data_IF_869673244309
#
_entry.id   IF_869673244309
#
_cell.length_a   1.000
_cell.length_b   1.000
_cell.length_c   1.000
_cell.angle_alpha   90.00
_cell.angle_beta   90.00
_cell.angle_gamma   90.00
#
_symmetry.space_group_name_H-M   'P 1'
#
loop_
_entity.id
_entity.type
_entity.pdbx_description
1 polymer ?
#
# COMPACT_ATOMS: atom_id res chain seq x y z
N UNK A 1 15.54 -3.26 20.88
CA UNK A 1 16.45 -2.59 19.64
C UNK A 1 17.85 -3.31 19.99
N UNK A 2 18.15 -3.87 18.34
CA UNK A 2 20.04 -4.71 18.32
C UNK A 2 20.58 -3.84 18.65
N UNK A 3 21.71 -3.89 19.13
CA UNK A 3 22.93 -3.21 19.19
C UNK A 3 23.74 -3.07 17.92
N UNK A 4 23.19 -3.47 16.82
CA UNK A 4 23.80 -3.81 15.46
C UNK A 4 23.44 -3.36 14.86
N UNK A 5 23.26 -3.23 13.39
CA UNK A 5 22.69 -4.31 12.29
C UNK A 5 23.65 -4.01 11.10
N UNK A 6 24.31 -5.33 10.52
CA UNK A 6 25.01 -5.88 9.66
C UNK A 6 24.11 -6.16 8.68
N UNK A 7 25.26 -5.49 7.04
CA UNK A 7 24.66 -5.32 5.88
C UNK A 7 25.81 -6.55 5.16
N UNK A 8 25.44 -7.84 4.37
CA UNK A 8 26.79 -8.60 3.79
C UNK A 8 26.30 -8.60 2.18
N UNK A 9 27.24 -8.13 1.21
CA UNK A 9 26.99 -8.27 -0.34
C UNK A 9 27.96 -9.81 -0.02
N UNK A 10 26.84 -10.64 -0.86
CA UNK A 10 26.96 -12.49 -1.75
C UNK A 10 26.62 -12.27 -2.93
N UNK A 11 27.80 -12.67 -3.41
CA UNK A 11 28.29 -13.24 -4.84
C UNK A 11 27.35 -14.06 -5.16
N UNK A 12 26.93 -14.83 -4.94
CA UNK A 12 26.05 -16.42 -5.71
C UNK A 12 24.91 -16.06 -4.69
N UNK A 13 24.04 -15.32 -4.69
CA UNK A 13 22.39 -15.42 -3.77
C UNK A 13 21.52 -15.60 -4.56
N UNK A 14 20.55 -16.92 -4.18
CA UNK A 14 19.57 -17.45 -5.40
C UNK A 14 18.23 -16.06 -5.22
N UNK A 15 17.99 -15.73 -3.92
CA UNK A 15 17.48 -14.75 -4.04
C UNK A 15 18.09 -12.96 -4.26
N UNK A 16 17.05 -12.13 -4.20
CA UNK A 16 17.40 -10.54 -4.55
C UNK A 16 18.22 -10.36 -3.00
N UNK A 17 17.70 -10.51 -1.87
CA UNK A 17 18.41 -10.49 -0.72
C UNK A 17 17.54 -10.90 0.33
N UNK A 18 17.71 -10.74 1.72
CA UNK A 18 17.16 -11.27 2.95
C UNK A 18 17.24 -10.30 4.16
N UNK A 19 16.27 -10.30 4.47
CA UNK A 19 15.80 -8.83 5.83
C UNK A 19 16.46 -10.15 6.98
N UNK A 20 17.12 -10.89 7.21
CA UNK A 20 17.50 -11.61 8.73
C UNK A 20 17.96 -10.78 9.62
N UNK A 21 16.94 -10.84 10.84
CA UNK A 21 16.87 -9.43 11.82
C UNK A 21 18.56 -9.48 12.14
N UNK A 22 18.99 -8.19 12.03
CA UNK A 22 20.41 -7.82 12.12
C UNK A 22 21.45 -8.25 11.74
N UNK A 23 20.81 -8.82 10.25
CA UNK A 23 22.29 -9.19 9.61
C UNK A 23 21.39 -9.66 7.61
N UNK A 24 21.69 -8.26 6.94
CA UNK A 24 20.50 -7.83 5.96
C UNK A 24 21.94 -8.64 5.06
N UNK A 25 21.05 -9.75 3.71
CA UNK A 25 22.16 -10.36 3.05
C UNK A 25 21.92 -9.85 1.65
N UNK A 26 22.65 -9.53 0.86
CA UNK A 26 21.96 -8.62 -0.46
C UNK A 26 22.89 -9.50 -1.50
N UNK A 27 22.66 -9.92 -2.93
CA UNK A 27 23.23 -9.52 -4.06
C UNK A 27 24.26 -8.49 -4.03
N UNK A 28 25.64 -8.32 -4.62
CA UNK A 28 26.74 -7.97 -4.81
C UNK A 28 26.11 -6.23 -5.08
N UNK A 29 24.90 -6.43 -6.37
CA UNK A 29 24.17 -5.30 -7.15
C UNK A 29 23.43 -4.43 -6.23
N UNK A 30 23.16 -5.48 -5.49
CA UNK A 30 21.87 -4.76 -4.15
C UNK A 30 22.68 -3.66 -3.47
N UNK A 31 23.89 -4.49 -3.14
CA UNK A 31 24.43 -3.31 -1.65
C UNK A 31 25.47 -2.64 -2.21
N UNK A 32 26.59 -3.10 -3.01
CA UNK A 32 27.99 -2.38 -3.59
C UNK A 32 26.99 -1.74 -4.83
N UNK A 33 28.18 -0.09 -4.26
CA UNK A 33 28.01 0.95 -5.63
C UNK A 33 29.93 1.23 -6.11
N UNK A 34 29.50 0.43 -7.46
CA UNK A 34 30.83 0.28 -8.33
C UNK A 34 31.11 2.08 -9.29
N UNK A 35 32.19 2.26 -9.06
CA UNK A 35 32.33 3.39 -10.37
C UNK A 35 31.50 3.48 -11.50
N UNK A 36 31.45 2.71 -11.85
CA UNK A 36 30.27 3.09 -13.05
C UNK A 36 29.27 2.77 -13.41
N UNK A 37 28.67 2.42 -11.77
CA UNK A 37 26.89 3.34 -11.62
C UNK A 37 26.16 3.51 -12.51
N UNK A 38 25.39 3.43 -13.27
CA UNK A 38 24.57 4.63 -13.91
C UNK A 38 23.65 5.30 -12.76
N UNK A 39 22.93 6.28 -13.10
CA UNK A 39 21.83 7.04 -12.13
C UNK A 39 20.89 6.05 -11.65
N UNK A 40 20.53 5.47 -12.70
CA UNK A 40 19.10 4.65 -12.64
C UNK A 40 19.17 3.14 -11.69
N UNK A 41 21.40 2.65 -11.44
CA UNK A 41 21.21 1.91 -10.59
C UNK A 41 21.33 2.02 -8.95
N UNK A 42 22.26 3.56 -9.14
CA UNK A 42 22.28 3.94 -7.89
C UNK A 42 20.86 4.20 -7.18
N UNK A 43 19.61 4.96 -7.59
CA UNK A 43 18.63 4.98 -7.64
C UNK A 43 17.52 3.95 -7.59
N UNK A 44 17.58 2.89 -8.01
CA UNK A 44 17.14 1.20 -7.71
C UNK A 44 17.61 0.94 -6.37
N UNK A 45 19.12 0.63 -6.02
CA UNK A 45 19.74 0.36 -4.64
C UNK A 45 19.27 1.02 -3.52
N UNK A 46 18.94 2.41 -3.42
CA UNK A 46 18.51 3.13 -2.54
C UNK A 46 17.14 2.69 -2.10
N UNK A 47 15.92 2.80 -3.60
CA UNK A 47 14.93 1.68 -3.03
C UNK A 47 15.05 0.69 -2.37
N UNK A 48 15.81 -0.69 -3.18
CA UNK A 48 15.92 -1.62 -2.49
C UNK A 48 16.87 -1.84 -1.28
N UNK A 49 17.23 -0.80 -0.83
CA UNK A 49 17.87 -1.22 0.57
C UNK A 49 16.46 -0.44 1.10
N UNK A 50 16.24 0.74 1.23
CA UNK A 50 15.40 1.07 2.04
C UNK A 50 14.11 0.27 2.15
N UNK A 51 13.39 -0.77 1.41
CA UNK A 51 12.78 -2.09 1.56
C UNK A 51 13.14 -2.58 2.71
N UNK A 52 14.34 -3.27 2.53
CA UNK A 52 14.70 -4.13 3.29
C UNK A 52 15.05 -4.08 4.80
N UNK A 53 15.70 -2.76 4.73
CA UNK A 53 15.39 -2.31 6.24
C UNK A 53 13.98 -1.46 6.64
N UNK A 54 12.92 -1.79 6.08
CA UNK A 54 11.51 -1.53 6.22
C UNK A 54 10.93 -3.21 7.02
N UNK A 55 11.55 -4.19 6.79
CA UNK A 55 10.79 -5.56 7.07
C UNK A 55 10.78 -5.69 8.99
N UNK A 56 9.66 -5.22 9.08
CA UNK A 56 9.47 -5.14 10.20
C UNK A 56 8.72 -6.21 10.92
N UNK A 57 7.72 -6.46 10.04
CA UNK A 57 6.71 -7.90 10.83
C UNK A 57 7.69 -9.19 10.03
N UNK A 58 6.94 -10.25 11.57
CA UNK A 58 6.95 -11.54 11.24
C UNK A 58 5.48 -11.93 11.15
N UNK A 59 5.01 -12.51 9.92
CA UNK A 59 3.69 -12.96 9.96
C UNK A 59 3.43 -13.89 10.78
N UNK A 60 2.39 -14.11 11.58
CA UNK A 60 2.07 -15.82 11.81
C UNK A 60 2.17 -16.84 11.14
N UNK A 61 1.54 -16.60 9.56
CA UNK A 61 1.89 -17.97 8.85
C UNK A 61 2.07 -17.00 6.90
N UNK A 62 2.29 -17.65 6.33
CA UNK A 62 2.12 -17.78 4.74
C UNK A 62 0.88 -17.02 4.37
N UNK A 63 0.02 -16.88 4.66
CA UNK A 63 -1.82 -17.00 4.54
C UNK A 63 -1.56 -15.13 4.67
N UNK A 64 -0.31 -14.61 5.52
CA UNK A 64 -0.85 -13.00 5.97
C UNK A 64 0.83 -12.51 5.57
N UNK A 65 1.98 -12.85 3.92
CA UNK A 65 2.97 -12.54 3.95
C UNK A 65 2.73 -11.13 3.50
N UNK A 66 1.62 -11.00 2.85
CA UNK A 66 1.57 -9.10 2.31
C UNK A 66 1.50 -7.88 3.40
N UNK A 67 1.79 -8.38 4.87
CA UNK A 67 1.70 -7.96 5.76
C UNK A 67 3.80 -7.04 5.69
N UNK A 68 3.95 -8.66 6.07
CA UNK A 68 5.63 -7.99 5.70
C UNK A 68 5.89 -7.23 4.28
N UNK A 69 5.47 -8.09 3.29
CA UNK A 69 6.17 -7.54 2.07
C UNK A 69 5.29 -6.62 1.50
N UNK A 70 3.99 -5.93 1.74
CA UNK A 70 2.94 -4.66 1.38
C UNK A 70 4.02 -3.66 2.13
N UNK A 71 3.98 -3.97 3.55
CA UNK A 71 4.19 -2.70 4.24
C UNK A 71 5.72 -2.39 4.00
N UNK A 72 6.63 -3.40 3.86
CA UNK A 72 8.18 -3.10 3.16
C UNK A 72 7.82 -2.67 2.07
N UNK A 73 7.50 -2.51 1.12
CA UNK A 73 6.92 -1.98 -0.50
C UNK A 73 6.23 -0.24 -0.54
N UNK A 74 5.32 -0.21 0.75
CA UNK A 74 4.93 1.35 0.86
C UNK A 74 6.23 1.97 1.26
N UNK A 75 6.87 1.57 2.45
CA UNK A 75 7.97 2.27 3.15
C UNK A 75 9.16 2.31 2.12
N UNK A 76 9.17 1.36 1.38
CA UNK A 76 10.77 1.45 0.05
C UNK A 76 10.19 3.15 -0.60
N UNK A 77 9.50 3.25 -0.71
CA UNK A 77 8.72 4.44 -1.47
C UNK A 77 8.56 5.86 -0.64
N UNK A 78 7.98 5.94 0.42
CA UNK A 78 7.87 6.64 1.25
C UNK A 78 9.26 7.22 2.19
N UNK A 79 9.80 6.20 2.26
CA UNK A 79 11.61 6.82 3.14
C UNK A 79 12.24 7.36 1.94
N UNK A 80 12.06 6.77 1.23
CA UNK A 80 13.21 7.27 -0.61
C UNK A 80 13.18 8.56 -0.81
N UNK A 81 11.52 8.71 -1.11
CA UNK A 81 10.65 10.18 -0.87
C UNK A 81 11.15 11.40 -0.35
N UNK A 82 11.35 10.80 1.04
CA UNK A 82 11.60 11.97 2.08
C UNK A 82 13.02 12.03 2.33
N UNK A 83 13.47 11.13 2.21
CA UNK A 83 15.23 11.23 2.30
C UNK A 83 15.68 11.96 1.03
N UNK A 84 14.98 11.39 -0.28
CA UNK A 84 15.62 12.20 -1.69
C UNK A 84 14.61 12.65 -2.36
N UNK A 85 13.94 13.47 -1.73
CA UNK A 85 12.92 14.06 -2.80
C UNK A 85 12.61 14.88 -3.98
N UNK A 86 14.08 14.96 -4.83
CA UNK A 86 14.72 15.52 -6.11
C UNK A 86 14.47 14.63 -6.89
N UNK A 87 14.43 12.78 -6.44
CA UNK A 87 14.64 11.74 -7.77
C UNK A 87 13.22 11.19 -7.78
N UNK A 88 11.90 11.88 -7.24
CA UNK A 88 10.69 11.56 -7.97
C UNK A 88 10.26 10.04 -7.42
N UNK A 89 10.38 9.94 -6.23
CA UNK A 89 9.95 8.36 -6.17
C UNK A 89 8.60 8.13 -5.49
N UNK A 90 7.67 9.59 -5.38
CA UNK A 90 6.80 9.37 -5.50
C UNK A 90 5.93 9.36 -6.69
N UNK A 91 6.35 10.00 -7.58
CA UNK A 91 6.16 9.51 -9.01
C UNK A 91 6.14 7.79 -9.43
N UNK A 92 7.29 7.66 -8.89
CA UNK A 92 7.72 6.09 -9.32
C UNK A 92 6.75 4.85 -8.51
N UNK A 93 6.48 5.33 -7.15
CA UNK A 93 5.40 4.63 -6.10
C UNK A 93 3.94 4.68 -7.06
N UNK A 94 3.32 5.67 -7.81
CA UNK A 94 2.30 5.55 -8.46
C UNK A 94 2.25 4.96 -9.70
N UNK A 95 3.34 4.35 -10.52
CA UNK A 95 3.86 3.51 -11.92
C UNK A 95 4.09 2.50 -11.34
N UNK A 96 5.27 2.05 -10.52
CA UNK A 96 5.77 0.81 -10.16
C UNK A 96 5.28 -0.27 -9.22
N UNK A 97 4.45 0.54 -8.11
CA UNK A 97 3.58 0.17 -7.22
C UNK A 97 1.96 0.11 -7.46
N UNK A 98 1.40 1.07 -7.63
CA UNK A 98 0.20 1.34 -7.77
C UNK A 98 -0.43 1.18 -9.27
N UNK A 99 -0.29 1.14 -9.85
CA UNK A 99 -0.48 0.77 -11.55
C UNK A 99 0.01 -0.09 -11.69
N UNK A 100 1.03 -0.87 -11.80
CA UNK A 100 1.74 -1.92 -11.68
C UNK A 100 0.84 -3.29 -11.30
N UNK A 101 0.27 -2.94 -9.76
CA UNK A 101 -0.47 -3.92 -9.60
C UNK A 101 -1.95 -3.92 -9.97
N UNK A 102 -2.64 -2.50 -10.82
CA UNK A 102 -4.00 -2.72 -11.22
C UNK A 102 -3.98 -3.41 -12.29
N UNK A 103 -3.01 -3.12 -13.54
CA UNK A 103 -2.89 -3.81 -14.48
C UNK A 103 -2.55 -6.17 -14.30
N UNK A 104 -1.94 -6.09 -13.41
CA UNK A 104 -1.93 -7.91 -12.61
C UNK A 104 -3.19 -8.08 -12.20
N UNK A 105 -4.04 -6.98 -11.20
CA UNK A 105 -5.04 -7.39 -9.87
C UNK A 105 -6.29 -7.69 -11.15
N UNK A 106 -6.06 -8.57 -11.96
CA UNK A 106 -7.48 -8.77 -13.14
C UNK A 106 -8.06 -10.33 -12.93
N UNK A 107 -8.56 -10.33 -13.25
CA UNK A 107 -9.60 -12.08 -12.97
C UNK A 107 -9.38 -13.16 -13.69
N UNK A 108 -8.58 -12.60 -14.73
CA UNK A 108 -7.72 -13.30 -16.31
C UNK A 108 -6.47 -13.73 -15.59
N UNK A 109 -5.96 -13.38 -14.66
CA UNK A 109 -4.00 -13.63 -14.16
C UNK A 109 -4.60 -14.77 -13.10
N UNK A 110 -4.29 -15.83 -13.00
CA UNK A 110 -4.04 -16.79 -12.05
C UNK A 110 -3.66 -16.55 -10.75
N UNK A 111 -2.63 -15.45 -10.31
CA UNK A 111 -2.26 -14.70 -9.48
C UNK A 111 -3.40 -14.18 -9.02
N UNK A 112 -4.30 -13.53 -9.36
CA UNK A 112 -5.29 -12.66 -9.02
C UNK A 112 -6.38 -13.57 -7.73
N UNK A 113 -5.99 -13.23 -6.11
CA UNK A 113 -6.20 -13.97 -5.18
C UNK A 113 -6.32 -12.73 -3.90
N UNK A 114 -7.08 -12.98 -2.81
CA UNK A 114 -7.44 -11.98 -1.86
C UNK A 114 -5.70 -11.91 -1.13
N UNK A 115 -5.28 -10.59 -0.92
CA UNK A 115 -4.02 -10.44 0.25
C UNK A 115 -3.97 -11.63 1.11
N UNK A 116 -5.48 -12.09 1.90
CA UNK A 116 -5.66 -12.97 3.10
C UNK A 116 -5.87 -14.19 1.70
N UNK A 117 -4.83 -15.33 1.99
CA UNK A 117 -4.63 -16.34 0.87
C UNK A 117 -3.97 -17.35 1.48
N UNK A 118 -4.90 -18.46 1.98
CA UNK A 118 -4.01 -19.69 2.53
C UNK A 118 -3.09 -20.58 1.71
N UNK A 119 -2.37 -20.84 2.07
CA UNK A 119 -1.16 -21.67 1.57
C UNK A 119 -0.52 -22.31 2.55
N UNK A 120 0.25 -23.22 2.21
CA UNK A 120 0.90 -24.35 3.08
C UNK A 120 2.24 -25.13 2.19
N UNK A 121 1.79 -25.65 1.28
CA UNK A 121 2.93 -26.11 -0.22
C UNK A 121 4.00 -25.46 -0.49
N UNK A 122 5.14 -25.83 -0.24
CA UNK A 122 6.34 -25.43 -0.56
C UNK A 122 6.47 -24.35 -2.07
N UNK A 123 5.96 -24.84 -2.57
CA UNK A 123 5.77 -24.03 -3.75
C UNK A 123 4.70 -23.26 -4.01
N UNK A 124 3.32 -23.38 -3.37
CA UNK A 124 2.48 -22.48 -3.49
C UNK A 124 2.66 -20.96 -2.37
N UNK A 125 3.63 -21.69 -1.32
CA UNK A 125 4.19 -19.83 -0.55
C UNK A 125 5.14 -19.60 -1.48
N UNK A 126 6.08 -20.13 -2.61
CA UNK A 126 7.06 -19.35 -3.26
C UNK A 126 6.05 -18.50 -4.40
N UNK A 127 4.92 -19.25 -4.46
CA UNK A 127 4.28 -18.84 -5.33
C UNK A 127 3.19 -17.16 -4.91
N UNK A 128 2.80 -17.19 -3.54
CA UNK A 128 2.86 -15.77 -2.98
C UNK A 128 3.50 -14.88 -2.76
N UNK A 129 5.08 -14.56 -3.08
CA UNK A 129 6.05 -13.58 -3.54
C UNK A 129 6.13 -12.91 -4.71
N UNK A 130 4.78 -12.50 -4.99
CA UNK A 130 3.99 -11.78 -6.68
C UNK A 130 3.35 -10.79 -5.89
N UNK A 131 2.83 -9.88 -6.92
CA UNK A 131 2.33 -8.41 -6.67
C UNK A 131 1.32 -8.17 -5.72
N UNK A 132 0.66 -9.39 -5.43
CA UNK A 132 -0.55 -9.40 -4.21
C UNK A 132 0.11 -9.10 -3.04
N UNK A 133 1.04 -9.33 -2.72
CA UNK A 133 1.88 -9.26 -1.42
C UNK A 133 2.88 -8.12 -1.77
N UNK A 134 3.48 -7.65 -2.81
CA UNK A 134 4.23 -6.92 -2.74
C UNK A 134 3.42 -4.86 -3.59
N UNK A 135 3.42 -5.24 -4.71
CA UNK A 135 2.87 -3.70 -4.79
C UNK A 135 1.47 -3.52 -4.95
N UNK A 136 0.16 -4.37 -4.75
CA UNK A 136 -1.10 -4.27 -4.51
C UNK A 136 -1.38 -4.44 -2.59
N UNK A 137 -0.51 -4.90 -1.93
CA UNK A 137 -0.72 -4.87 -0.37
C UNK A 137 0.02 -3.10 -0.02
N UNK A 138 1.54 -2.82 -0.75
CA UNK A 138 2.29 -1.89 -0.32
C UNK A 138 0.75 -0.40 -0.94
N UNK A 139 0.14 -0.47 -1.96
CA UNK A 139 -0.85 0.42 -2.53
C UNK A 139 -2.24 0.51 -1.47
N UNK A 140 -2.57 -0.46 -0.84
CA UNK A 140 -3.52 -0.73 -0.40
C UNK A 140 -3.18 -0.48 1.52
N UNK A 141 -1.75 -0.82 1.93
CA UNK A 141 -1.37 -0.18 2.95
C UNK A 141 -1.42 1.52 2.95
N UNK A 142 -0.39 1.93 1.97
CA UNK A 142 -0.16 3.56 1.68
C UNK A 142 -1.50 4.01 1.39
N UNK A 143 -2.60 3.87 1.09
CA UNK A 143 -4.05 4.09 1.24
C UNK A 143 -4.59 4.66 2.74
N UNK A 144 -4.32 3.26 3.29
CA UNK A 144 -4.83 3.64 4.55
C UNK A 144 -4.31 4.38 5.44
N UNK A 145 -2.88 3.99 5.33
CA UNK A 145 -1.78 5.25 6.25
C UNK A 145 -1.89 6.49 5.85
N UNK A 146 -2.13 7.16 4.61
CA UNK A 146 -2.38 8.04 3.96
C UNK A 146 -3.27 9.25 4.78
N UNK A 147 -4.53 7.87 5.52
CA UNK A 147 -5.70 8.54 6.32
C UNK A 147 -4.95 9.24 7.40
N UNK A 148 -3.75 9.01 7.83
CA UNK A 148 -2.95 9.20 9.45
C UNK A 148 -1.72 9.95 9.00
N UNK A 149 -1.99 10.88 8.17
CA UNK A 149 -0.60 11.77 7.37
C UNK A 149 0.34 12.78 8.64
N UNK A 150 -0.90 13.19 9.87
CA UNK A 150 -0.43 14.51 10.25
C UNK A 150 0.27 13.75 11.43
N UNK A 151 0.94 12.48 12.00
CA UNK A 151 1.27 12.03 12.52
C UNK A 151 2.08 10.14 12.44
N UNK A 152 1.98 10.35 11.28
CA UNK A 152 2.46 8.85 10.56
C UNK A 152 3.58 8.55 11.16
N UNK A 153 4.79 8.81 11.40
CA UNK A 153 5.95 8.33 11.65
C UNK A 153 5.44 7.69 12.82
N UNK A 154 5.34 8.70 13.93
CA UNK A 154 5.19 8.10 15.28
C UNK A 154 4.36 7.36 15.48
N UNK A 155 3.05 6.88 14.65
CA UNK A 155 1.76 5.95 14.43
C UNK A 155 2.51 5.09 14.51
N UNK A 156 3.22 4.71 13.30
CA UNK A 156 4.22 3.62 12.47
C UNK A 156 5.05 2.90 13.27
N UNK A 157 5.49 3.87 14.46
CA UNK A 157 6.81 3.43 15.54
C UNK A 157 5.65 2.86 16.33
N UNK A 158 4.49 3.47 16.74
CA UNK A 158 3.67 2.61 17.72
C UNK A 158 3.02 1.09 17.23
N UNK A 159 2.49 1.39 16.44
CA UNK A 159 1.74 -0.35 15.61
C UNK A 159 3.24 -1.06 15.52
N UNK A 160 4.53 -0.91 15.33
CA UNK A 160 5.48 -1.81 15.52
C UNK A 160 6.08 -1.98 16.81
N UNK A 161 5.76 -1.39 17.63
CA UNK A 161 6.28 -1.42 19.33
C UNK A 161 5.46 -2.55 20.05
N UNK A 162 4.04 -2.31 19.93
CA UNK A 162 2.75 -2.56 20.42
C UNK A 162 2.80 -4.32 20.01
N UNK A 163 3.50 -4.41 18.34
CA UNK A 163 3.46 -6.09 18.52
C UNK A 163 5.28 -6.58 18.91
N UNK A 164 5.84 -5.93 19.20
CA UNK A 164 7.32 -6.60 19.59
C UNK A 164 7.82 -7.77 19.72
N UNK A 165 8.35 -8.48 19.30
CA UNK A 165 8.67 -9.84 19.43
C UNK A 165 7.32 -10.73 19.26
N UNK A 166 6.45 -10.51 18.74
CA UNK A 166 5.17 -11.41 18.37
C UNK A 166 5.04 -11.62 17.03
N UNK A 167 4.31 -12.27 16.45
CA UNK A 167 4.31 -13.06 15.05
C UNK A 167 2.92 -11.86 14.86
N UNK A 168 2.83 -11.26 14.12
CA UNK A 168 1.21 -10.38 13.36
C UNK A 168 0.37 -11.17 12.61
N UNK A 169 -0.99 -11.14 13.06
CA UNK A 169 -2.14 -11.32 11.97
C UNK A 169 -2.48 -9.81 11.85
N UNK A 170 -3.60 -10.20 10.28
CA UNK A 170 -4.30 -8.52 10.11
C UNK A 170 -5.11 -8.14 11.53
N UNK A 171 -5.25 -9.01 12.29
CA UNK A 171 -5.91 -7.89 13.54
C UNK A 171 -5.49 -7.04 14.05
N UNK A 172 -4.05 -7.41 14.72
CA UNK A 172 -3.17 -6.73 15.69
C UNK A 172 -2.74 -5.56 14.69
N UNK A 173 -2.61 -5.58 13.42
CA UNK A 173 -2.03 -4.24 12.62
C UNK A 173 -3.38 -3.83 12.39
N UNK A 174 -4.24 -3.79 12.31
CA UNK A 174 -5.83 -2.80 12.03
C UNK A 174 -6.40 -2.55 12.94
N UNK A 175 -6.29 -3.24 14.28
CA UNK A 175 -6.65 -2.36 15.36
C UNK A 175 -5.73 -1.33 16.00
N UNK A 176 -4.16 -1.54 15.85
CA UNK A 176 -3.12 -1.25 16.16
C UNK A 176 -3.23 0.95 14.97
N UNK A 177 -4.08 0.41 13.25
CA UNK A 177 -4.18 1.40 12.63
C UNK A 177 -5.18 2.29 13.62
N UNK A 178 -6.11 1.49 13.92
CA UNK A 178 -7.47 1.85 14.86
C UNK A 178 -7.12 2.58 15.75
N UNK A 179 -6.39 2.44 16.66
CA UNK A 179 -6.12 2.74 17.59
C UNK A 179 -5.20 4.42 17.51
N UNK A 180 -4.07 4.37 16.25
CA UNK A 180 -3.84 5.25 15.67
C UNK A 180 -4.62 6.69 15.10
N UNK A 181 -6.04 6.07 14.62
CA UNK A 181 -6.70 7.16 13.78
C UNK A 181 -7.63 7.29 14.96
N UNK A 182 -8.02 6.74 15.97
CA UNK A 182 -8.90 7.41 16.90
C UNK A 182 -8.22 8.68 18.06
N UNK A 183 -7.17 8.38 18.28
CA UNK A 183 -6.23 9.62 18.55
C UNK A 183 -6.19 10.70 17.92
N UNK A 184 -5.92 10.68 16.67
CA UNK A 184 -5.80 11.58 15.97
C UNK A 184 -7.06 12.59 15.34
N UNK A 185 -8.61 11.64 14.97
CA UNK A 185 -9.56 11.43 15.32
C UNK A 185 -10.75 11.39 16.11
N UNK A 186 -10.60 11.79 17.38
CA UNK A 186 -11.52 11.58 18.67
C UNK A 186 -13.13 11.84 18.36
N UNK A 187 -13.63 12.31 17.09
CA UNK A 187 -14.76 12.29 16.88
C UNK A 187 -15.01 11.51 15.29
N UNK A 188 -13.92 10.84 14.66
CA UNK A 188 -13.65 9.93 13.99
C UNK A 188 -14.76 8.81 14.04
N UNK A 189 -15.32 8.11 13.24
CA UNK A 189 -16.31 6.67 13.02
C UNK A 189 -16.05 6.08 12.15
N UNK A 190 -14.56 6.14 11.85
CA UNK A 190 -14.48 4.87 11.00
C UNK A 190 -13.93 3.83 11.62
N UNK A 191 -14.41 2.36 10.94
CA UNK A 191 -14.11 1.15 11.42
C UNK A 191 -13.09 0.91 10.36
N UNK A 192 -11.73 0.61 11.02
CA UNK A 192 -10.55 0.36 10.19
C UNK A 192 -10.20 -0.99 10.07
N UNK A 193 -10.88 -1.84 10.38
CA UNK A 193 -10.49 -3.00 10.32
C UNK A 193 -11.83 -3.81 9.49
N UNK A 194 -12.64 -3.21 9.65
CA UNK A 194 -13.61 -3.88 8.20
C UNK A 194 -13.59 -3.07 7.33
N UNK A 195 -13.12 -1.47 7.15
CA UNK A 195 -12.73 -0.98 6.01
C UNK A 195 -11.63 -1.69 5.26
N UNK A 196 -10.59 -1.86 6.29
CA UNK A 196 -9.00 -3.13 5.37
C UNK A 196 -9.44 -4.34 4.97
N UNK A 197 -10.43 -4.90 5.85
CA UNK A 197 -10.80 -6.39 5.61
C UNK A 197 -11.53 -6.63 4.33
N UNK A 198 -12.06 -5.33 3.84
CA UNK A 198 -12.76 -5.40 2.83
C UNK A 198 -11.85 -5.50 1.16
N UNK A 199 -10.62 -5.10 1.39
CA UNK A 199 -9.41 -5.18 0.39
C UNK A 199 -8.62 -6.42 0.59
N UNK A 200 -8.41 -6.59 1.85
CA UNK A 200 -7.67 -7.71 2.06
C UNK A 200 -8.19 -9.28 1.99
N UNK A 201 -9.32 -9.46 2.19
CA UNK A 201 -10.18 -10.57 2.21
C UNK A 201 -11.04 -11.08 0.24
N UNK A 202 -11.06 -10.29 -0.29
CA UNK A 202 -10.92 -10.25 -1.56
C UNK A 202 -10.42 -10.25 -3.23
N UNK A 203 -10.19 -11.10 -4.10
CA UNK A 203 -9.27 -10.56 -5.34
C UNK A 203 -9.85 -9.38 -5.72
N UNK A 204 -8.72 -9.15 -6.77
CA UNK A 204 -9.24 -7.54 -8.01
C UNK A 204 -9.45 -6.47 -6.67
N UNK A 205 -9.98 -5.06 -7.69
CA UNK A 205 -10.07 -4.08 -6.57
C UNK A 205 -11.43 -3.24 -8.13
N UNK A 206 -12.19 -1.78 -7.01
CA UNK A 206 -13.40 -1.53 -7.63
C UNK A 206 -12.68 -0.52 -8.89
N UNK A 207 -13.52 -0.28 -9.78
CA UNK A 207 -13.55 0.80 -10.33
C UNK A 207 -15.27 1.66 -9.95
N UNK A 208 -15.01 2.91 -9.61
CA UNK A 208 -15.70 3.73 -9.45
C UNK A 208 -16.39 4.70 -10.17
N UNK A 209 -17.39 4.29 -10.91
CA UNK A 209 -18.31 5.27 -11.73
C UNK A 209 -18.89 6.40 -11.32
N UNK A 210 -19.22 7.51 -11.82
CA UNK A 210 -19.71 8.85 -11.40
C UNK A 210 -20.62 9.26 -12.10
N UNK A 211 -21.99 9.66 -11.83
CA UNK A 211 -22.83 9.81 -12.88
C UNK A 211 -23.42 11.06 -12.29
N UNK A 212 -23.16 12.27 -13.45
CA UNK A 212 -23.64 13.56 -12.57
C UNK A 212 -25.02 13.98 -13.26
N UNK A 213 -25.52 14.61 -12.22
CA UNK A 213 -26.96 15.13 -13.37
C UNK A 213 -27.40 16.10 -11.97
N UNK A 214 -26.89 17.36 -12.72
CA UNK A 214 -27.13 19.03 -12.21
C UNK A 214 -26.27 18.86 -10.66
N UNK A 215 -26.44 19.47 -9.70
CA UNK A 215 -25.75 19.23 -8.72
C UNK A 215 -25.61 17.87 -7.42
N UNK A 216 -26.31 16.74 -8.24
CA UNK A 216 -26.22 15.63 -7.41
C UNK A 216 -25.34 15.03 -8.32
N UNK A 217 -24.24 14.02 -7.43
CA UNK A 217 -23.37 13.11 -8.12
C UNK A 217 -24.22 11.73 -7.53
N UNK A 218 -23.68 10.97 -8.12
CA UNK A 218 -24.05 9.15 -7.88
C UNK A 218 -23.42 8.63 -7.84
N UNK A 219 -22.46 8.10 -6.89
CA UNK A 219 -21.07 7.05 -7.49
C UNK A 219 -21.25 5.65 -6.89
N UNK A 220 -20.88 4.87 -7.89
CA UNK A 220 -21.28 3.24 -7.87
C UNK A 220 -19.92 2.91 -7.80
N UNK A 221 -19.80 1.24 -7.40
CA UNK A 221 -18.36 0.08 -7.35
C UNK A 221 -18.71 -0.65 -8.15
N UNK A 222 -18.39 -1.04 -9.08
CA UNK A 222 -17.90 -2.59 -9.61
C UNK A 222 -16.78 -3.02 -9.61
N UNK A 223 -16.41 -4.58 -9.65
CA UNK A 223 -14.78 -5.07 -9.31
C UNK A 223 -14.70 -5.18 -11.22
N UNK A 224 -13.40 -4.34 -11.50
CA UNK A 224 -12.87 -4.65 -12.63
C UNK A 224 -12.46 -6.48 -12.85
N UNK A 225 -11.84 -6.85 -14.20
CA UNK A 225 -12.75 -6.31 -15.24
C UNK A 225 -14.75 -5.94 -15.39
N UNK A 226 -14.90 -7.58 -14.16
CA UNK A 226 -15.74 -7.89 -13.74
C UNK A 226 -16.57 -8.34 -12.71
N UNK A 227 -17.59 -8.16 -12.09
CA UNK A 227 -17.91 -8.75 -10.85
C UNK A 227 -19.18 -8.29 -10.79
N UNK A 228 -19.98 -8.96 -9.76
CA UNK A 228 -21.44 -8.81 -9.43
C UNK A 228 -21.90 -8.92 -7.57
N UNK A 229 -20.47 -8.83 -7.22
CA UNK A 229 -21.08 -8.97 -5.36
C UNK A 229 -20.33 -8.13 -4.39
N UNK A 230 -19.36 -7.89 -5.35
CA UNK A 230 -17.83 -7.36 -4.74
C UNK A 230 -18.48 -5.83 -4.04
N UNK A 231 -17.73 -5.58 -3.02
CA UNK A 231 -17.86 -4.03 -2.05
C UNK A 231 -16.69 -4.04 -1.51
N UNK A 232 -15.79 -3.46 -1.91
CA UNK A 232 -15.08 -2.11 -0.90
C UNK A 232 -15.20 -1.29 -0.71
N UNK A 233 -14.58 -0.99 0.54
CA UNK A 233 -14.19 0.72 0.71
C UNK A 233 -13.34 1.21 0.79
N UNK A 234 -14.18 2.30 -0.11
CA UNK A 234 -13.18 3.17 -1.36
C UNK A 234 -12.92 4.36 -0.30
N UNK A 235 -12.26 4.88 -0.14
CA UNK A 235 -11.63 6.36 0.04
C UNK A 235 -11.60 7.09 -1.06
N UNK A 236 -12.49 8.15 -0.96
CA UNK A 236 -12.67 9.11 -2.02
C UNK A 236 -12.56 10.42 -1.57
N UNK A 237 -11.09 11.58 -1.89
CA UNK A 237 -11.00 12.48 -2.21
C UNK A 237 -11.25 13.17 -3.60
N UNK A 238 -12.17 14.26 -4.03
CA UNK A 238 -12.19 15.08 -5.27
C UNK A 238 -11.79 16.67 -5.42
N UNK A 239 -11.65 16.67 -6.33
CA UNK A 239 -11.07 18.49 -6.79
C UNK A 239 -12.01 18.84 -7.94
N UNK A 240 -12.26 19.87 -7.64
CA UNK A 240 -13.42 20.57 -8.82
C UNK A 240 -12.46 21.76 -9.50
N UNK A 241 -13.44 22.24 -10.66
CA UNK A 241 -12.73 23.70 -11.42
C UNK A 241 -12.28 24.48 -10.87
N UNK A 242 -13.37 25.08 -9.61
CA UNK A 242 -13.54 26.02 -9.13
C UNK A 242 -12.80 25.66 -7.41
N UNK A 243 -12.57 24.87 -7.33
CA UNK A 243 -11.50 24.47 -5.78
C UNK A 243 -10.64 23.61 -6.25
N UNK A 244 -9.45 23.71 -7.24
CA UNK A 244 -8.57 22.57 -7.33
C UNK A 244 -7.51 22.37 -5.95
N UNK A 245 -7.59 21.20 -5.38
CA UNK A 245 -6.94 20.94 -4.51
C UNK A 245 -6.66 19.56 -4.79
N UNK A 246 -5.33 19.10 -4.87
CA UNK A 246 -4.84 17.78 -5.29
C UNK A 246 -3.92 17.72 -3.48
N UNK A 247 -3.72 18.36 -2.86
CA UNK A 247 -2.98 18.20 -2.08
C UNK A 247 -3.22 17.10 -0.60
N UNK A 248 -4.95 17.49 -0.51
CA UNK A 248 -5.54 16.95 0.75
C UNK A 248 -5.38 15.22 -0.09
N UNK A 249 -4.68 14.34 1.56
CA UNK A 249 -4.54 12.66 0.77
C UNK A 249 -5.56 11.99 1.65
N UNK A 250 -6.47 13.07 2.90
CA UNK A 250 -7.39 12.25 3.80
C UNK A 250 -8.81 12.86 3.17
N UNK A 251 -9.48 11.19 3.16
CA UNK A 251 -10.62 10.91 2.78
C UNK A 251 -11.71 11.88 3.18
N UNK A 252 -12.58 12.64 2.34
CA UNK A 252 -14.11 13.24 3.03
C UNK A 252 -14.97 12.66 3.27
N UNK A 253 -14.55 11.28 2.25
CA UNK A 253 -15.79 10.54 2.32
C UNK A 253 -15.43 8.76 1.68
N UNK A 254 -16.52 7.77 1.87
CA UNK A 254 -15.99 6.97 2.06
C UNK A 254 -17.14 6.05 1.22
N UNK A 255 -17.03 5.07 0.43
CA UNK A 255 -18.03 4.37 -0.46
C UNK A 255 -17.75 3.11 0.23
N UNK A 256 -18.51 2.97 0.84
CA UNK A 256 -18.74 1.32 1.26
C UNK A 256 -20.24 0.53 1.08
N UNK A 257 -21.04 0.92 -0.19
CA UNK A 257 -22.02 0.46 -0.32
C UNK A 257 -21.71 0.21 -1.97
N UNK A 258 -22.95 -0.32 -2.97
CA UNK A 258 -22.56 -0.52 -4.06
C UNK A 258 -22.83 0.74 -4.83
N UNK A 259 -23.93 1.68 -4.10
CA UNK A 259 -23.98 2.63 -4.83
C UNK A 259 -24.44 4.07 -3.29
N UNK A 260 -23.82 5.07 -3.96
CA UNK A 260 -24.09 6.16 -3.31
C UNK A 260 -24.75 7.42 -3.80
N UNK A 261 -25.35 8.31 -3.27
CA UNK A 261 -25.84 9.59 -3.83
C UNK A 261 -24.88 10.69 -2.74
N UNK A 262 -24.60 11.57 -3.46
CA UNK A 262 -23.92 12.70 -2.56
C UNK A 262 -24.28 13.89 -3.65
N UNK A 263 -24.45 14.61 -2.67
CA UNK A 263 -25.57 16.36 -3.31
C UNK A 263 -23.66 17.36 -3.41
N UNK A 264 -23.28 17.73 -4.23
CA UNK A 264 -22.43 17.84 -4.53
C UNK A 264 -22.84 19.83 -4.52
N UNK A 265 -22.28 20.81 -3.46
CA UNK A 265 -22.62 21.77 -3.45
C UNK A 265 -21.49 22.86 -5.03
N UNK A 266 -21.40 21.64 -6.02
CA UNK A 266 -20.26 22.03 -7.03
C UNK A 266 -20.91 22.30 -7.72
N UNK A 267 -20.31 23.70 -8.57
CA UNK A 267 -20.34 24.07 -9.75
C UNK A 267 -19.18 23.59 -10.44
N UNK A 268 -19.53 22.61 -11.47
CA UNK A 268 -18.69 22.74 -12.36
C UNK A 268 -18.91 23.62 -13.79
N UNK A 269 -18.22 24.56 -13.91
CA UNK A 269 -18.21 25.09 -15.52
C UNK A 269 -17.24 24.17 -16.35
N UNK A 270 -18.05 23.39 -17.18
CA UNK A 270 -17.21 22.93 -18.50
C UNK A 270 -16.54 23.96 -19.12
N UNK A 271 -15.69 24.60 -19.26
CA UNK A 271 -14.83 25.18 -20.46
C UNK A 271 -14.34 24.33 -21.39
N UNK A 272 -14.80 24.20 -22.65
CA UNK A 272 -14.44 23.26 -23.36
C UNK A 272 -12.92 24.23 -23.74
N UNK A 273 -11.54 23.59 -23.85
CA UNK A 273 -10.91 23.56 -24.31
C UNK A 273 -10.57 22.69 -26.21
N UNK A 274 -9.93 23.07 -26.87
CA UNK A 274 -9.25 22.32 -28.24
C UNK A 274 -8.26 22.31 -27.81
#
# INVERSE_FOLDING_TARGET
MLPKLDHAAITEFPSGAMENFGFITYREVGLLLYTNYTEAQIYSNKKYIARLLAHEFSPQWWTYLFLNEGFATFFQYYVTNHLFPELGFDEDYRTAAIQASLVNDVITNPACVPMEYYVEEQTAIRGRFNYVSYQKAGSIIGMFLKQLERNFPKRSYKILTENYYQAASPAELYKAIQEAYDEENPNGKLDIPKLMSSWSTQAGYPIVSIEKSGSKLKLSQTRYPSGNGEIYSVPLTFSTASKIDFATKTAGHWLTTKAKKLISKISISMKAIG
#
